data_IF_727202655496
#
_entry.id   IF_727202655496
#
_cell.length_a   1.000
_cell.length_b   1.000
_cell.length_c   1.000
_cell.angle_alpha   90.00
_cell.angle_beta   90.00
_cell.angle_gamma   90.00
#
_symmetry.space_group_name_H-M   'P 1'
#
loop_
_entity.id
_entity.type
_entity.pdbx_description
1 polymer ?
#
# COMPACT_ATOMS: atom_id res chain seq x y z
N UNK A 1 -79.30 -37.05 4.30
CA UNK A 1 -78.11 -37.00 2.93
C UNK A 1 -77.79 -35.83 3.16
N UNK A 2 -76.53 -35.58 3.37
CA UNK A 2 -75.49 -34.84 3.07
C UNK A 2 -75.83 -33.53 2.68
N UNK A 3 -75.56 -32.73 3.77
CA UNK A 3 -75.27 -31.02 3.94
C UNK A 3 -73.86 -31.15 4.33
N UNK A 4 -72.49 -30.99 3.30
CA UNK A 4 -71.75 -30.41 3.64
C UNK A 4 -70.59 -29.99 2.11
N UNK A 5 -70.93 -28.64 1.83
CA UNK A 5 -70.22 -27.78 1.35
C UNK A 5 -69.76 -26.53 1.80
N UNK A 6 -70.11 -26.11 2.61
CA UNK A 6 -70.08 -24.70 3.25
C UNK A 6 -68.98 -23.89 3.98
N UNK A 7 -68.45 -25.53 5.45
CA UNK A 7 -67.49 -24.82 6.05
C UNK A 7 -66.33 -24.76 5.18
N UNK A 8 -65.63 -25.52 3.88
CA UNK A 8 -64.19 -25.71 2.89
C UNK A 8 -64.48 -24.15 3.05
N UNK A 9 -65.30 -23.25 2.11
CA UNK A 9 -65.01 -22.35 1.39
C UNK A 9 -64.56 -21.12 2.44
N UNK A 10 -64.93 -20.85 3.87
CA UNK A 10 -65.11 -20.35 4.86
C UNK A 10 -63.79 -19.63 4.79
N UNK A 11 -63.19 -21.19 5.38
CA UNK A 11 -61.54 -21.47 6.06
C UNK A 11 -60.64 -21.31 4.82
N UNK A 12 -61.38 -21.56 3.60
CA UNK A 12 -59.64 -21.01 2.79
C UNK A 12 -59.84 -19.60 2.35
N UNK A 13 -61.01 -18.77 2.76
CA UNK A 13 -61.08 -16.85 2.34
C UNK A 13 -60.09 -16.70 3.49
N UNK A 14 -60.25 -17.24 4.92
CA UNK A 14 -59.82 -16.47 5.74
C UNK A 14 -58.34 -16.87 5.64
N UNK A 15 -57.30 -17.86 5.42
CA UNK A 15 -56.53 -18.65 5.31
C UNK A 15 -55.69 -17.63 3.97
N UNK A 16 -56.38 -17.37 2.89
CA UNK A 16 -55.74 -15.99 2.21
C UNK A 16 -55.64 -14.85 2.82
N UNK A 17 -56.64 -14.57 3.38
CA UNK A 17 -56.45 -13.26 4.17
C UNK A 17 -55.35 -13.13 4.78
N UNK A 18 -55.17 -14.25 5.48
CA UNK A 18 -54.00 -14.39 6.65
C UNK A 18 -52.40 -13.83 5.86
N UNK A 19 -52.69 -14.76 5.02
CA UNK A 19 -51.37 -14.80 3.75
C UNK A 19 -51.32 -13.38 3.27
N UNK A 20 -51.82 -12.63 3.43
CA UNK A 20 -51.87 -10.72 2.59
C UNK A 20 -51.36 -10.38 3.40
N UNK A 21 -51.67 -10.34 5.22
CA UNK A 21 -51.23 -9.36 6.00
C UNK A 21 -49.72 -10.19 6.10
N UNK A 22 -48.70 -11.14 6.10
CA UNK A 22 -47.84 -11.34 6.33
C UNK A 22 -46.79 -10.86 5.24
N UNK A 23 -46.64 -10.46 4.23
CA UNK A 23 -46.27 -9.95 2.91
C UNK A 23 -45.96 -8.61 3.24
N UNK A 24 -46.41 -7.80 4.07
CA UNK A 24 -46.70 -6.20 4.31
C UNK A 24 -45.22 -5.69 5.46
N UNK A 25 -44.41 -6.89 5.35
CA UNK A 25 -43.12 -6.17 5.95
C UNK A 25 -42.38 -4.99 5.34
N UNK A 26 -43.01 -3.98 5.37
CA UNK A 26 -41.81 -2.81 5.20
C UNK A 26 -40.71 -3.09 5.80
N UNK A 27 -39.73 -3.26 4.76
CA UNK A 27 -38.37 -2.75 4.86
C UNK A 27 -38.19 -1.76 5.73
N UNK A 28 -38.50 -1.57 6.77
CA UNK A 28 -37.91 0.08 7.36
C UNK A 28 -36.51 0.18 7.34
N UNK A 29 -35.99 0.56 6.06
CA UNK A 29 -35.02 0.98 6.21
C UNK A 29 -34.56 2.14 7.00
N UNK A 30 -33.47 1.45 7.99
CA UNK A 30 -32.94 2.21 9.38
C UNK A 30 -31.98 3.28 8.72
N UNK A 31 -32.30 4.59 8.84
CA UNK A 31 -31.27 4.79 8.37
C UNK A 31 -29.52 5.38 9.44
N UNK A 32 -29.84 4.43 10.36
CA UNK A 32 -28.83 4.12 11.02
C UNK A 32 -28.06 3.21 10.90
N UNK A 33 -28.31 2.05 10.26
CA UNK A 33 -28.25 0.75 10.07
C UNK A 33 -27.31 0.99 8.76
N UNK A 34 -27.49 1.75 8.20
CA UNK A 34 -27.18 2.38 6.51
C UNK A 34 -25.70 3.06 7.10
N UNK A 35 -25.61 3.94 7.66
CA UNK A 35 -24.71 4.73 8.56
C UNK A 35 -23.33 3.73 8.96
N UNK A 36 -24.16 2.97 9.61
CA UNK A 36 -23.31 2.25 10.67
C UNK A 36 -22.24 1.16 9.51
N UNK A 37 -23.26 0.59 8.52
CA UNK A 37 -22.53 0.09 7.27
C UNK A 37 -21.64 0.28 6.38
N UNK A 38 -21.82 1.77 5.87
CA UNK A 38 -21.18 2.73 5.48
C UNK A 38 -19.96 3.50 5.50
N UNK A 39 -20.06 3.40 7.31
CA UNK A 39 -18.63 4.04 8.34
C UNK A 39 -17.81 2.56 8.39
N UNK A 40 -18.47 1.26 8.85
CA UNK A 40 -18.09 -0.23 8.31
C UNK A 40 -17.04 0.09 7.91
N UNK A 41 -17.77 -0.15 5.86
CA UNK A 41 -17.08 -0.40 4.92
C UNK A 41 -16.01 0.86 4.66
N UNK A 42 -15.93 1.94 4.70
CA UNK A 42 -15.01 3.10 4.49
C UNK A 42 -13.84 3.03 5.65
N UNK A 43 -14.34 2.37 6.73
CA UNK A 43 -13.19 2.03 7.76
C UNK A 43 -12.34 0.90 7.58
N UNK A 44 -13.13 -0.30 6.89
CA UNK A 44 -11.89 -1.28 6.30
C UNK A 44 -11.57 -1.14 4.86
N UNK A 45 -11.90 -0.07 4.20
CA UNK A 45 -10.89 0.53 2.68
C UNK A 45 -9.91 1.08 3.46
N UNK A 46 -10.18 2.46 4.13
CA UNK A 46 -8.85 3.22 4.47
C UNK A 46 -7.71 2.44 5.41
N UNK A 47 -8.17 1.22 6.61
CA UNK A 47 -7.17 0.55 7.09
C UNK A 47 -6.15 -0.46 6.30
N UNK A 48 -6.75 -0.50 4.96
CA UNK A 48 -6.69 -1.22 3.94
C UNK A 48 -5.39 -0.60 3.10
N UNK A 49 -5.61 0.61 3.10
CA UNK A 49 -4.55 1.42 2.13
C UNK A 49 -3.80 2.07 3.23
N UNK A 50 -4.02 1.66 4.44
CA UNK A 50 -2.79 1.87 5.30
C UNK A 50 -1.42 1.08 5.80
N UNK A 51 -2.70 -0.18 5.60
CA UNK A 51 -1.83 -1.48 5.87
C UNK A 51 -0.43 -1.80 4.65
N UNK A 52 -1.58 -1.08 3.56
CA UNK A 52 -0.53 -1.22 1.91
C UNK A 52 0.21 -0.57 1.95
N UNK A 53 0.20 1.07 2.07
CA UNK A 53 1.04 2.05 1.82
C UNK A 53 2.44 1.92 3.15
N UNK A 54 2.58 1.07 4.63
CA UNK A 54 3.61 0.39 5.03
C UNK A 54 4.25 -0.26 4.59
N UNK A 55 3.67 -1.44 4.34
CA UNK A 55 4.02 -2.75 3.46
C UNK A 55 4.88 -2.02 2.34
N UNK A 56 4.02 -1.25 1.14
CA UNK A 56 5.22 -1.02 -0.25
C UNK A 56 5.94 -0.31 0.35
N UNK A 57 6.07 0.45 1.52
CA UNK A 57 6.90 1.31 1.81
C UNK A 57 8.01 0.52 2.24
N UNK A 58 8.16 -0.10 3.52
CA UNK A 58 9.04 -0.98 3.39
C UNK A 58 9.67 -2.22 2.94
N UNK A 59 9.22 -2.73 2.06
CA UNK A 59 9.21 -2.98 0.65
C UNK A 59 10.22 -2.62 -0.06
N UNK A 60 9.85 -1.48 -0.25
CA UNK A 60 10.57 -0.26 -1.30
C UNK A 60 11.92 0.24 -0.63
N UNK A 61 12.06 0.45 0.87
CA UNK A 61 12.87 0.56 1.28
C UNK A 61 14.05 -0.02 1.41
N UNK A 62 13.62 -1.50 1.84
CA UNK A 62 14.71 -2.57 2.28
C UNK A 62 15.29 -3.00 0.60
N UNK A 63 14.79 -2.76 -0.76
CA UNK A 63 14.81 -3.15 -1.94
C UNK A 63 16.09 -1.74 -2.59
N UNK A 64 15.71 -0.67 -1.99
CA UNK A 64 16.90 0.37 -2.25
C UNK A 64 18.14 0.25 -1.04
N UNK A 65 17.73 0.06 0.23
CA UNK A 65 18.84 0.09 1.35
C UNK A 65 20.17 -1.02 0.22
N UNK A 66 19.40 -1.97 -0.23
CA UNK A 66 20.12 -3.18 -0.53
C UNK A 66 21.07 -2.75 -1.77
N UNK A 67 20.38 -2.68 -2.63
CA UNK A 67 20.68 -1.44 -4.15
C UNK A 67 22.42 -0.67 -3.63
N UNK A 68 21.57 0.16 -2.71
CA UNK A 68 22.85 1.13 -2.08
C UNK A 68 24.56 0.96 -1.16
N UNK A 69 24.06 -0.37 -0.84
CA UNK A 69 24.96 -1.58 -0.27
C UNK A 69 25.54 -2.21 -1.40
N UNK A 70 25.39 -2.59 -2.09
CA UNK A 70 26.16 -3.24 -3.48
C UNK A 70 26.76 -2.23 -4.63
N UNK A 71 25.95 -1.22 -4.76
CA UNK A 71 26.60 0.24 -4.91
C UNK A 71 27.60 0.50 -4.46
N UNK A 72 27.86 0.84 -2.76
CA UNK A 72 29.22 0.81 -2.34
C UNK A 72 30.48 0.12 -2.09
N UNK A 73 29.86 -1.13 -2.00
CA UNK A 73 31.34 -2.26 -2.25
C UNK A 73 31.62 -2.45 -4.07
N UNK A 74 30.80 -2.05 -4.90
CA UNK A 74 31.26 -2.43 -6.28
C UNK A 74 31.80 -1.34 -7.05
N UNK A 75 31.21 0.07 -6.93
CA UNK A 75 31.47 0.97 -7.54
C UNK A 75 32.83 1.62 -6.52
N UNK A 76 34.05 2.32 -7.75
CA UNK A 76 35.21 2.45 -7.66
C UNK A 76 35.07 4.34 -7.91
N UNK A 77 33.55 4.45 -8.06
CA UNK A 77 33.37 6.39 -8.16
C UNK A 77 33.14 6.66 -7.12
N UNK A 78 33.85 7.62 -6.64
CA UNK A 78 33.45 8.34 -5.62
C UNK A 78 32.19 8.91 -4.73
N UNK A 79 31.41 9.53 -6.11
CA UNK A 79 30.31 10.22 -5.85
C UNK A 79 29.21 9.26 -5.75
N UNK A 80 29.07 8.57 -6.40
CA UNK A 80 28.48 7.32 -6.85
C UNK A 80 28.10 6.75 -5.51
N UNK A 81 29.30 5.98 -4.77
CA UNK A 81 29.40 5.63 -3.32
C UNK A 81 29.00 6.98 -2.18
N UNK A 82 28.99 7.91 -2.54
CA UNK A 82 28.65 9.02 -1.61
C UNK A 82 27.17 8.90 -1.70
N UNK A 83 26.81 9.24 -3.02
CA UNK A 83 24.65 9.03 -3.04
C UNK A 83 24.48 8.18 -2.49
N UNK A 84 25.07 7.11 -2.84
CA UNK A 84 24.57 5.61 -2.35
C UNK A 84 24.74 5.73 -0.67
N UNK A 85 25.75 6.07 0.25
CA UNK A 85 25.69 6.15 1.35
C UNK A 85 24.50 7.65 1.51
N UNK A 86 24.33 8.14 0.89
CA UNK A 86 22.98 8.79 1.71
C UNK A 86 22.06 8.81 1.65
N UNK A 87 21.32 7.99 0.69
CA UNK A 87 20.05 7.18 0.39
C UNK A 87 20.11 6.14 1.00
N UNK A 88 20.87 5.45 1.62
CA UNK A 88 20.68 4.26 2.41
C UNK A 88 20.73 4.58 4.01
N UNK A 89 21.63 5.71 4.23
CA UNK A 89 21.16 6.11 6.06
C UNK A 89 19.43 6.84 5.58
N UNK A 90 19.14 7.52 4.64
CA UNK A 90 18.04 8.20 4.87
C UNK A 90 16.73 6.64 4.56
N UNK A 91 16.99 6.17 3.96
CA UNK A 91 15.51 4.83 3.73
C UNK A 91 15.81 3.47 4.66
N UNK A 92 16.85 3.67 5.45
CA UNK A 92 17.06 2.96 6.97
C UNK A 92 16.31 3.55 8.13
N UNK A 93 16.05 4.86 8.34
CA UNK A 93 15.73 5.76 9.13
C UNK A 93 14.13 5.51 8.94
N UNK A 94 13.53 5.65 7.55
CA UNK A 94 12.37 5.62 6.90
C UNK A 94 11.60 4.51 7.43
N UNK A 95 12.55 3.33 7.12
CA UNK A 95 12.68 1.69 7.42
C UNK A 95 11.90 1.94 8.68
N UNK A 96 12.43 2.30 9.65
CA UNK A 96 12.79 2.11 11.27
C UNK A 96 11.37 2.52 11.60
N UNK A 97 10.93 3.83 11.09
CA UNK A 97 9.82 5.13 11.55
C UNK A 97 8.57 3.95 11.35
N UNK A 98 8.63 3.59 9.90
CA UNK A 98 7.99 3.14 9.42
C UNK A 98 7.10 1.73 10.16
N UNK A 99 8.52 0.84 10.23
CA UNK A 99 8.28 -0.36 11.40
C UNK A 99 7.89 -0.09 12.43
N UNK A 100 8.47 1.17 13.22
CA UNK A 100 7.45 1.89 14.60
C UNK A 100 5.98 1.70 14.53
N UNK A 101 5.71 2.35 13.56
CA UNK A 101 4.12 2.95 13.11
C UNK A 101 3.37 1.61 12.96
N UNK A 102 3.54 0.96 12.01
CA UNK A 102 2.85 0.04 11.47
C UNK A 102 2.99 -1.48 12.81
N UNK A 103 3.85 -1.69 13.71
CA UNK A 103 4.03 -2.46 14.74
C UNK A 103 2.93 -1.87 15.85
N UNK A 104 2.74 -0.68 15.72
CA UNK A 104 1.84 -0.09 16.89
C UNK A 104 0.51 -0.26 15.79
N UNK A 105 -0.34 -0.32 14.81
CA UNK A 105 -1.66 -0.57 14.57
C UNK A 105 -1.38 -2.43 14.11
N UNK A 106 -0.49 -3.19 14.76
CA UNK A 106 -0.65 -4.37 14.32
C UNK A 106 -0.77 -5.20 12.95
N UNK A 107 0.20 -4.16 11.99
CA UNK A 107 0.51 -4.33 10.88
C UNK A 107 1.84 -5.11 10.64
N UNK A 108 2.07 -6.55 9.69
CA UNK A 108 3.16 -6.82 9.99
C UNK A 108 3.81 -6.54 8.60
N UNK A 109 5.01 -5.79 9.11
CA UNK A 109 6.09 -5.36 7.98
C UNK A 109 7.09 -6.37 7.68
N UNK A 110 6.97 -7.29 7.48
CA UNK A 110 7.86 -8.56 7.40
C UNK A 110 8.92 -8.20 6.21
N UNK A 111 10.42 -8.83 5.97
CA UNK A 111 11.03 -9.08 4.72
C UNK A 111 9.48 -9.72 4.05
N UNK A 112 8.40 -9.33 3.08
CA UNK A 112 8.42 -9.77 2.10
C UNK A 112 9.41 -10.16 1.05
N UNK A 113 9.34 -11.36 0.67
CA UNK A 113 10.31 -11.95 -0.40
C UNK A 113 9.68 -11.48 -1.77
N UNK A 114 9.58 -10.37 -2.17
CA UNK A 114 9.36 -9.99 -3.44
C UNK A 114 10.59 -11.02 -4.04
N UNK A 115 10.03 -12.34 -4.89
CA UNK A 115 11.38 -12.58 -5.79
C UNK A 115 11.60 -11.30 -7.24
N UNK A 116 10.33 -10.56 -7.59
CA UNK A 116 10.97 -9.48 -8.27
C UNK A 116 12.07 -8.75 -7.45
N UNK A 117 12.51 -8.60 -6.41
CA UNK A 117 13.37 -7.75 -5.85
C UNK A 117 14.80 -7.85 -5.55
N UNK A 118 14.73 -9.50 -5.43
CA UNK A 118 15.55 -10.48 -5.96
C UNK A 118 16.36 -10.58 -7.35
N UNK A 119 15.58 -10.84 -7.96
CA UNK A 119 16.03 -11.18 -9.32
C UNK A 119 16.47 -9.54 -9.54
N UNK A 120 16.15 -8.23 -9.61
CA UNK A 120 17.06 -6.92 -9.64
C UNK A 120 18.43 -6.78 -9.05
N UNK A 121 17.99 -7.38 -7.68
CA UNK A 121 19.59 -7.39 -6.58
C UNK A 121 20.55 -8.47 -7.48
N UNK A 122 20.13 -10.31 -8.39
CA UNK A 122 21.08 -10.72 -8.48
C UNK A 122 21.55 -9.64 -9.47
N UNK A 123 20.84 -9.51 -10.32
CA UNK A 123 21.44 -8.98 -12.02
C UNK A 123 21.88 -7.18 -11.59
N UNK A 124 22.01 -6.88 -10.50
CA UNK A 124 23.09 -5.67 -10.03
C UNK A 124 24.42 -6.44 -9.65
N UNK A 125 24.37 -7.34 -8.87
CA UNK A 125 25.45 -8.31 -8.66
C UNK A 125 26.24 -8.80 -9.58
N UNK A 126 25.26 -9.22 -10.67
CA UNK A 126 25.94 -10.22 -11.81
C UNK A 126 26.47 -8.88 -12.92
N UNK A 127 26.46 -7.60 -12.68
CA UNK A 127 26.42 -6.88 -14.06
C UNK A 127 27.94 -6.09 -13.50
N UNK A 128 28.71 -6.43 -14.99
CA UNK A 128 30.66 -5.95 -14.76
C UNK A 128 30.61 -4.91 -14.53
N UNK A 129 31.88 -4.44 -14.00
CA UNK A 129 31.98 -3.37 -13.62
C UNK A 129 32.06 -1.88 -14.91
N UNK A 130 32.39 -2.07 -16.03
CA UNK A 130 32.27 -1.40 -16.84
C UNK A 130 30.57 -0.56 -17.16
N UNK A 131 29.70 -1.20 -16.85
CA UNK A 131 28.42 -1.17 -16.85
C UNK A 131 27.62 -1.09 -15.58
N UNK A 132 28.57 -1.26 -14.58
CA UNK A 132 27.67 -1.11 -12.96
C UNK A 132 27.14 0.27 -13.00
N UNK A 133 28.17 1.50 -13.19
CA UNK A 133 27.70 2.50 -12.71
C UNK A 133 26.26 3.21 -13.58
N UNK A 134 26.43 2.72 -14.30
CA UNK A 134 25.11 2.89 -15.27
C UNK A 134 23.82 2.37 -14.96
N UNK A 135 23.84 1.17 -15.02
CA UNK A 135 22.92 -0.10 -14.65
C UNK A 135 22.33 0.19 -12.93
N UNK A 136 23.83 0.28 -11.64
CA UNK A 136 22.75 1.08 -10.52
C UNK A 136 22.19 2.08 -10.26
N UNK A 137 22.68 3.18 -10.80
CA UNK A 137 21.90 4.68 -11.28
C UNK A 137 20.36 4.38 -12.07
N UNK A 138 20.67 3.72 -12.98
CA UNK A 138 19.30 3.93 -13.48
C UNK A 138 18.42 2.85 -12.62
N UNK A 139 18.25 1.85 -12.00
CA UNK A 139 18.23 0.58 -11.19
C UNK A 139 17.19 1.34 -10.20
N UNK A 140 18.67 2.71 -9.05
CA UNK A 140 17.68 3.24 -8.10
C UNK A 140 17.21 4.24 -8.44
N UNK A 141 17.39 4.92 -9.30
CA UNK A 141 16.14 5.66 -9.88
C UNK A 141 15.08 5.49 -10.08
N UNK A 142 14.86 4.53 -10.65
CA UNK A 142 13.42 3.67 -10.68
C UNK A 142 12.62 3.20 -9.48
N UNK A 143 13.40 2.88 -8.41
CA UNK A 143 13.22 2.54 -7.27
C UNK A 143 12.74 3.79 -6.59
N UNK A 144 13.63 4.65 -6.51
CA UNK A 144 13.39 6.19 -5.87
C UNK A 144 11.44 6.84 -6.42
N UNK A 145 11.89 6.23 -7.73
CA UNK A 145 9.98 7.20 -8.60
C UNK A 145 9.15 6.16 -8.27
N UNK A 146 9.18 4.77 -7.63
CA UNK A 146 7.92 4.03 -7.56
C UNK A 146 7.76 4.54 -5.78
N UNK A 147 8.60 4.73 -5.08
CA UNK A 147 8.92 5.01 -3.28
C UNK A 147 8.05 6.46 -3.48
N UNK A 148 8.40 7.32 -4.37
CA UNK A 148 8.20 8.35 -4.37
C UNK A 148 6.05 8.67 -4.79
N UNK A 149 6.25 7.86 -5.94
CA UNK A 149 4.77 7.67 -6.37
C UNK A 149 3.74 6.98 -5.35
N UNK A 150 4.20 6.17 -4.49
CA UNK A 150 3.14 5.76 -3.41
C UNK A 150 3.09 6.74 -1.97
N UNK A 151 4.13 7.58 -2.24
CA UNK A 151 4.04 8.18 -1.04
C UNK A 151 2.91 9.61 -1.62
N UNK A 152 3.17 9.85 -3.00
CA UNK A 152 2.12 10.83 -3.37
C UNK A 152 0.93 10.41 -3.14
N UNK A 153 0.56 8.87 -3.92
CA UNK A 153 -0.57 8.71 -4.03
C UNK A 153 -1.47 8.15 -2.33
N UNK A 154 -1.02 7.95 -1.40
CA UNK A 154 -1.45 8.11 0.13
C UNK A 154 -1.46 9.28 0.48
N UNK A 155 -0.82 10.46 0.15
CA UNK A 155 -0.86 11.87 0.45
C UNK A 155 -2.53 12.03 -0.25
N UNK A 156 -2.64 11.86 -1.28
CA UNK A 156 -4.07 12.41 -2.24
C UNK A 156 -5.01 11.73 -1.36
N UNK A 157 -4.73 10.33 -0.52
CA UNK A 157 -6.20 10.20 -0.06
C UNK A 157 -6.31 9.88 1.00
N UNK A 158 -5.02 9.93 2.27
CA UNK A 158 -4.97 9.73 3.46
C UNK A 158 -5.80 10.53 4.08
N UNK A 159 -6.21 10.26 5.49
CA UNK A 159 -6.35 11.81 6.08
C UNK A 159 -5.69 11.43 7.44
N UNK A 160 -4.87 10.34 7.85
CA UNK A 160 -4.39 10.20 9.09
C UNK A 160 -3.06 11.02 9.22
N UNK A 161 -2.99 11.12 10.13
CA UNK A 161 -2.09 12.50 10.65
C UNK A 161 -0.69 11.93 11.12
N UNK A 162 -1.02 10.53 11.22
CA UNK A 162 0.56 9.97 11.76
C UNK A 162 1.77 10.16 9.90
N UNK A 163 0.80 9.32 8.84
CA UNK A 163 0.71 8.91 7.73
C UNK A 163 1.43 10.27 7.36
N UNK A 164 0.27 11.40 6.85
CA UNK A 164 0.80 13.01 6.32
C UNK A 164 1.94 13.30 7.09
N UNK A 165 2.64 13.36 8.29
CA UNK A 165 3.80 13.84 8.78
C UNK A 165 4.90 12.67 8.30
N UNK A 166 4.71 11.26 8.27
CA UNK A 166 5.65 10.70 7.51
C UNK A 166 5.82 11.32 5.91
N UNK A 167 5.20 11.34 5.12
CA UNK A 167 5.11 12.09 3.87
C UNK A 167 5.67 13.03 4.03
N UNK A 168 5.30 14.37 4.46
CA UNK A 168 5.74 15.44 4.67
C UNK A 168 7.16 15.48 5.27
N UNK A 169 7.56 14.79 5.80
CA UNK A 169 9.36 14.33 6.15
C UNK A 169 10.06 14.14 5.39
N UNK A 170 9.61 12.69 4.81
CA UNK A 170 10.38 12.01 3.70
C UNK A 170 10.65 12.56 2.37
N UNK A 171 9.28 12.29 1.97
CA UNK A 171 9.13 13.02 0.44
C UNK A 171 10.16 14.34 -0.34
N UNK A 172 10.15 14.99 0.47
CA UNK A 172 11.15 15.98 -0.08
C UNK A 172 12.51 15.37 -0.35
N UNK A 173 12.79 14.94 0.72
CA UNK A 173 14.73 14.01 0.31
C UNK A 173 14.49 13.20 -0.64
N UNK A 174 13.22 12.09 -0.84
CA UNK A 174 13.49 11.56 -2.11
C UNK A 174 13.70 12.14 -2.95
N UNK A 175 12.48 13.37 -3.52
CA UNK A 175 12.91 14.25 -4.70
C UNK A 175 14.04 14.50 -4.92
N UNK A 176 14.99 15.00 -4.06
CA UNK A 176 16.52 15.50 -3.97
C UNK A 176 17.38 14.25 -4.54
N UNK A 177 17.01 13.71 -3.86
CA UNK A 177 18.20 11.92 -4.53
C UNK A 177 17.79 11.27 -6.13
N UNK A 178 16.61 11.65 -6.05
CA UNK A 178 15.81 11.52 -7.29
C UNK A 178 16.89 12.57 -8.71
N UNK A 179 16.78 14.05 -8.47
CA UNK A 179 17.32 14.34 -8.87
C UNK A 179 18.69 14.12 -8.90
N UNK A 180 19.45 14.31 -7.62
CA UNK A 180 20.87 13.94 -7.91
C UNK A 180 21.42 13.00 -8.67
N UNK A 181 20.72 11.94 -8.73
CA UNK A 181 21.09 10.63 -9.22
C UNK A 181 20.75 10.79 -10.65
N UNK A 182 19.96 11.52 -11.05
CA UNK A 182 19.51 11.81 -12.75
C UNK A 182 20.62 12.75 -13.37
N UNK A 183 21.05 13.93 -12.16
CA UNK A 183 22.63 14.97 -12.91
C UNK A 183 23.64 13.89 -12.86
N UNK A 184 23.87 12.85 -11.90
CA UNK A 184 24.90 11.43 -11.89
C UNK A 184 24.72 11.33 -13.44
N UNK A 185 23.67 10.57 -13.71
CA UNK A 185 23.91 9.61 -14.27
C UNK A 185 24.05 10.42 -16.30
N UNK A 186 23.49 11.63 -15.98
CA UNK A 186 23.70 12.65 -17.20
C UNK A 186 25.10 12.61 -17.42
N UNK A 187 25.95 12.68 -16.24
CA UNK A 187 27.65 13.25 -16.45
C UNK A 187 27.94 11.68 -16.72
N UNK A 188 27.68 10.55 -16.63
CA UNK A 188 28.62 9.39 -17.07
C UNK A 188 28.29 9.02 -18.56
N UNK A 189 27.35 9.73 -18.95
CA UNK A 189 26.89 9.37 -20.39
C UNK A 189 27.31 9.83 -21.75
#
# INVERSE_FOLDING_TARGET
MRTMPLLRATNLKVFFLLIITCTSSCKKNNPIENTLKNEAFSTTDKEQMDAYFFIATATLSNSIISKSQIAQQKTSDSIIRQISKKIENHQTELLQEVATIANNRLIIVTDINNNTNKLDLYKLMDTNDASFNKVYLSSIKESLNKEIETFESVYKRTTDEVILKLVLRYLPKMYQFLRETEQIKQQIN
#
